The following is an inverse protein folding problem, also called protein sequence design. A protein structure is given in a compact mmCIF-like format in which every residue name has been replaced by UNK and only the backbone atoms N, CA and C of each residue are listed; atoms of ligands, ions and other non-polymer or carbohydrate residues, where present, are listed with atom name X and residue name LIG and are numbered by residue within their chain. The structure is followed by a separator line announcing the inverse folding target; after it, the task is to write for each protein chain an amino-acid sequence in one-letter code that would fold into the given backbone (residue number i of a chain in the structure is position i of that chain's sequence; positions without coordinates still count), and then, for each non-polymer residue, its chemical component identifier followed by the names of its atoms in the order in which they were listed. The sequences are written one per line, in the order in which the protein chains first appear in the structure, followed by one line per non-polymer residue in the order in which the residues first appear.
data_IF_302531413385
#
_entry.id   IF_302531413385
#
_cell.length_a   1.000
_cell.length_b   1.000
_cell.length_c   1.000
_cell.angle_alpha   90.00
_cell.angle_beta   90.00
_cell.angle_gamma   90.00
#
_symmetry.space_group_name_H-M   'P 1'
#
loop_
_entity.id
_entity.type
_entity.pdbx_description
1 polymer ?
2 polymer ?
3 non-polymer ?
4 non-polymer ?
5 water ?
#
loop_
_entity_poly.entity_id
_entity_poly.type
_entity_poly.pdbx_seq_one_letter_code
_entity_poly.pdbx_strand_id
2 'polydeoxyribonucleotide' '(DT)(DG)(DC)(DG)(DC)(DT)(DT)(DC)(DG)(DC)(DG)(DC)(DT)' ?
#
# COMPACT_ATOMS: atom_id res chain seq x y z
N UNK A 10 23.49 -27.29 1.45
CA UNK A 10 23.29 -28.48 2.37
C UNK A 10 21.79 -28.67 2.66
N UNK A 11 21.01 -27.62 2.95
CA UNK A 11 19.54 -27.66 3.10
C UNK A 11 18.88 -27.58 1.70
N UNK A 12 18.26 -28.63 1.18
CA UNK A 12 17.72 -28.69 -0.20
C UNK A 12 16.19 -28.67 -0.15
N UNK A 13 15.55 -28.29 -1.25
CA UNK A 13 14.10 -27.99 -1.32
C UNK A 13 13.37 -29.26 -1.78
N UNK A 14 12.19 -29.52 -1.24
CA UNK A 14 11.38 -30.67 -1.72
C UNK A 14 11.03 -30.45 -3.20
N UNK A 15 11.14 -31.47 -4.08
CA UNK A 15 10.69 -31.32 -5.46
C UNK A 15 9.29 -30.73 -5.67
N UNK A 16 8.27 -31.15 -4.91
CA UNK A 16 6.87 -30.66 -5.02
C UNK A 16 6.77 -29.17 -4.67
N UNK A 17 7.47 -28.74 -3.63
CA UNK A 17 7.46 -27.32 -3.22
C UNK A 17 7.98 -26.53 -4.42
N UNK A 18 9.11 -26.97 -4.98
CA UNK A 18 9.72 -26.27 -6.13
C UNK A 18 8.68 -26.17 -7.26
N UNK A 19 8.10 -27.27 -7.69
CA UNK A 19 7.32 -27.24 -8.95
C UNK A 19 5.98 -26.54 -8.69
N UNK A 20 5.46 -26.55 -7.46
CA UNK A 20 4.17 -25.87 -7.11
C UNK A 20 4.41 -24.36 -7.01
N UNK A 21 5.64 -23.92 -6.67
CA UNK A 21 5.93 -22.48 -6.39
C UNK A 21 6.65 -21.74 -7.53
N UNK A 22 7.34 -22.42 -8.42
CA UNK A 22 8.12 -21.76 -9.49
C UNK A 22 7.44 -21.95 -10.86
N UNK A 23 6.27 -22.54 -10.89
CA UNK A 23 5.52 -22.66 -12.17
C UNK A 23 5.24 -21.24 -12.68
N UNK A 24 5.66 -20.89 -13.90
CA UNK A 24 5.52 -19.47 -14.30
C UNK A 24 4.11 -19.22 -14.87
N UNK A 25 3.18 -20.17 -14.71
CA UNK A 25 1.79 -19.97 -15.16
C UNK A 25 0.82 -19.87 -14.00
N UNK A 26 1.00 -20.61 -12.92
CA UNK A 26 -0.01 -20.56 -11.82
C UNK A 26 0.68 -20.09 -10.53
N UNK A 27 0.09 -19.11 -9.88
CA UNK A 27 0.59 -18.46 -8.66
C UNK A 27 0.38 -19.26 -7.38
N UNK A 28 1.04 -18.81 -6.32
CA UNK A 28 0.81 -19.33 -4.95
C UNK A 28 0.73 -18.12 -4.04
N UNK A 29 0.14 -18.32 -2.86
CA UNK A 29 -0.03 -17.31 -1.78
C UNK A 29 1.18 -17.31 -0.89
N UNK A 30 2.37 -17.60 -1.43
CA UNK A 30 3.67 -17.41 -0.72
C UNK A 30 4.76 -17.12 -1.76
N UNK A 31 5.95 -16.75 -1.32
CA UNK A 31 7.11 -16.47 -2.18
C UNK A 31 8.32 -17.28 -1.68
N UNK A 32 8.99 -18.00 -2.58
CA UNK A 32 10.29 -18.65 -2.27
C UNK A 32 11.39 -17.83 -2.94
N UNK A 33 12.57 -17.85 -2.34
CA UNK A 33 13.72 -17.14 -2.92
C UNK A 33 14.93 -18.07 -2.79
N UNK A 34 15.47 -18.51 -3.92
CA UNK A 34 16.78 -19.20 -3.96
C UNK A 34 17.88 -18.14 -4.17
N UNK A 35 19.01 -18.24 -3.48
CA UNK A 35 20.08 -17.23 -3.55
C UNK A 35 21.44 -17.94 -3.64
N UNK A 36 22.38 -17.25 -4.26
CA UNK A 36 23.76 -17.69 -4.58
C UNK A 36 24.61 -16.45 -4.41
N UNK A 37 25.77 -16.60 -3.77
CA UNK A 37 26.75 -15.50 -3.66
C UNK A 37 28.04 -16.04 -4.31
N UNK A 38 28.58 -15.27 -5.25
CA UNK A 38 29.89 -15.60 -5.89
C UNK A 38 30.83 -14.39 -5.74
N UNK A 39 32.09 -14.68 -5.40
CA UNK A 39 33.19 -13.68 -5.29
C UNK A 39 33.72 -13.39 -6.70
N UNK A 40 33.82 -12.11 -7.06
CA UNK A 40 34.36 -11.57 -8.34
C UNK A 40 35.83 -11.18 -8.11
N UNK A 45 38.76 -13.30 -9.89
CA UNK A 45 38.43 -12.81 -11.22
C UNK A 45 37.14 -13.44 -11.73
N UNK A 46 36.05 -13.12 -11.03
CA UNK A 46 34.69 -13.57 -11.32
C UNK A 46 34.26 -15.05 -11.25
N UNK A 47 34.83 -15.84 -10.34
CA UNK A 47 34.41 -17.24 -10.14
C UNK A 47 34.74 -17.81 -8.75
N UNK A 48 33.74 -17.90 -7.87
CA UNK A 48 33.88 -18.40 -6.50
C UNK A 48 32.52 -18.60 -5.85
N UNK A 49 32.05 -19.83 -5.67
CA UNK A 49 30.66 -19.98 -5.19
C UNK A 49 30.65 -20.31 -3.68
N UNK A 50 30.28 -19.34 -2.83
CA UNK A 50 30.56 -19.34 -1.36
C UNK A 50 29.30 -19.69 -0.52
N UNK A 51 28.15 -19.09 -0.80
CA UNK A 51 26.91 -19.23 0.02
C UNK A 51 25.73 -19.41 -0.93
N UNK A 52 24.94 -20.43 -0.63
CA UNK A 52 23.74 -20.89 -1.37
C UNK A 52 22.66 -21.14 -0.32
N UNK A 53 21.40 -20.89 -0.64
CA UNK A 53 20.26 -21.48 0.09
C UNK A 53 18.95 -20.99 -0.46
N UNK A 54 17.88 -21.22 0.25
CA UNK A 54 16.53 -20.77 -0.16
C UNK A 54 15.79 -20.45 1.13
N UNK A 55 14.71 -19.68 1.01
CA UNK A 55 13.83 -19.32 2.15
C UNK A 55 12.48 -18.91 1.57
N UNK A 56 11.49 -18.70 2.43
CA UNK A 56 10.15 -18.24 1.99
C UNK A 56 9.80 -17.02 2.84
N UNK A 57 8.71 -16.35 2.48
CA UNK A 57 8.18 -15.21 3.27
C UNK A 57 7.75 -15.73 4.64
N UNK A 58 7.75 -14.85 5.65
CA UNK A 58 6.95 -15.08 6.87
C UNK A 58 5.49 -14.69 6.60
N UNK A 59 4.60 -15.67 6.65
CA UNK A 59 3.16 -15.47 6.32
C UNK A 59 2.60 -14.41 7.27
N UNK A 60 1.87 -13.47 6.70
CA UNK A 60 0.86 -12.64 7.40
C UNK A 60 0.02 -13.49 8.35
N UNK A 61 -0.23 -13.02 9.56
CA UNK A 61 -0.98 -13.81 10.58
C UNK A 61 -1.65 -12.84 11.55
N UNK A 62 -2.83 -12.36 11.17
CA UNK A 62 -3.57 -11.24 11.81
C UNK A 62 -4.13 -11.67 13.18
N UNK A 63 -4.18 -12.97 13.47
CA UNK A 63 -4.53 -13.56 14.79
C UNK A 63 -3.41 -13.25 15.80
N UNK A 64 -2.15 -13.09 15.38
CA UNK A 64 -1.05 -12.61 16.25
C UNK A 64 -0.76 -11.14 15.96
N UNK A 65 -1.63 -10.47 15.19
CA UNK A 65 -1.46 -9.09 14.69
C UNK A 65 -0.21 -8.88 13.84
N UNK A 66 0.22 -9.84 13.02
CA UNK A 66 1.50 -9.78 12.26
C UNK A 66 1.20 -9.58 10.78
N UNK A 67 1.77 -8.53 10.20
CA UNK A 67 1.50 -8.17 8.78
C UNK A 67 2.45 -8.93 7.84
N UNK A 68 3.24 -9.89 8.29
CA UNK A 68 4.07 -10.70 7.38
C UNK A 68 5.41 -10.04 7.04
N UNK A 69 6.33 -10.81 6.49
CA UNK A 69 7.64 -10.25 6.04
C UNK A 69 7.97 -10.94 4.74
N UNK A 70 8.04 -10.20 3.64
CA UNK A 70 8.33 -10.75 2.28
C UNK A 70 9.68 -11.45 2.26
N UNK A 71 9.82 -12.45 1.37
CA UNK A 71 11.04 -13.25 1.22
C UNK A 71 12.26 -12.34 0.96
N UNK A 72 12.16 -11.29 0.15
CA UNK A 72 13.35 -10.46 -0.17
C UNK A 72 13.86 -9.75 1.09
N UNK A 73 12.95 -9.34 1.98
CA UNK A 73 13.31 -8.64 3.24
C UNK A 73 13.98 -9.64 4.18
N UNK A 74 13.56 -10.92 4.09
CA UNK A 74 14.13 -12.05 4.87
C UNK A 74 15.57 -12.30 4.41
N UNK A 75 15.85 -12.28 3.10
CA UNK A 75 17.22 -12.28 2.54
C UNK A 75 18.05 -11.14 3.17
N UNK A 76 17.55 -9.90 3.21
CA UNK A 76 18.35 -8.79 3.81
C UNK A 76 18.64 -9.08 5.29
N UNK A 77 17.68 -9.68 5.99
CA UNK A 77 17.87 -10.06 7.41
C UNK A 77 19.08 -10.99 7.57
N UNK A 78 19.34 -11.94 6.66
CA UNK A 78 20.44 -12.91 6.92
C UNK A 78 21.76 -12.48 6.25
N UNK A 79 21.86 -11.32 5.58
CA UNK A 79 23.14 -10.83 4.99
C UNK A 79 24.27 -10.84 6.03
N UNK A 80 24.16 -10.21 7.23
CA UNK A 80 25.24 -10.31 8.23
C UNK A 80 25.81 -11.74 8.39
N UNK A 81 24.93 -12.75 8.48
CA UNK A 81 25.31 -14.18 8.69
C UNK A 81 26.06 -14.74 7.47
N UNK A 82 25.92 -14.16 6.29
CA UNK A 82 26.69 -14.54 5.07
C UNK A 82 28.15 -14.09 5.24
N UNK A 83 28.46 -13.13 6.11
CA UNK A 83 29.89 -12.83 6.40
C UNK A 83 30.62 -12.54 5.07
N UNK A 84 30.06 -11.66 4.24
CA UNK A 84 30.70 -11.07 3.04
C UNK A 84 31.84 -10.15 3.50
N UNK A 85 33.03 -10.44 3.00
CA UNK A 85 34.26 -9.65 3.30
C UNK A 85 34.22 -8.31 2.56
N UNK A 86 34.20 -7.17 3.27
CA UNK A 86 34.13 -5.87 2.60
C UNK A 86 35.37 -5.55 1.73
N UNK A 87 36.44 -6.35 1.78
CA UNK A 87 37.61 -6.17 0.89
C UNK A 87 37.42 -6.93 -0.43
N UNK A 88 36.27 -7.58 -0.65
CA UNK A 88 36.04 -8.42 -1.86
C UNK A 88 34.82 -7.89 -2.60
N UNK A 89 34.66 -8.23 -3.88
CA UNK A 89 33.47 -7.84 -4.69
C UNK A 89 32.63 -9.10 -4.81
N UNK A 90 31.31 -9.00 -4.70
CA UNK A 90 30.40 -10.18 -4.72
C UNK A 90 29.24 -9.96 -5.71
N UNK A 91 28.80 -11.04 -6.32
CA UNK A 91 27.56 -10.99 -7.12
C UNK A 91 26.55 -11.86 -6.38
N UNK A 92 25.41 -11.27 -6.06
CA UNK A 92 24.30 -12.01 -5.38
C UNK A 92 23.25 -12.28 -6.46
N UNK A 93 22.81 -13.53 -6.60
CA UNK A 93 21.76 -13.87 -7.57
C UNK A 93 20.56 -14.36 -6.76
N UNK A 94 19.37 -13.89 -7.14
CA UNK A 94 18.08 -14.25 -6.50
C UNK A 94 17.29 -14.99 -7.58
N UNK A 95 16.70 -16.13 -7.22
CA UNK A 95 15.68 -16.77 -8.07
C UNK A 95 14.41 -16.72 -7.23
N UNK A 96 13.48 -15.84 -7.59
CA UNK A 96 12.33 -15.49 -6.72
C UNK A 96 11.02 -15.82 -7.43
N UNK A 97 10.10 -16.53 -6.76
CA UNK A 97 8.88 -17.07 -7.43
C UNK A 97 7.93 -15.93 -7.82
N UNK A 98 8.00 -14.79 -7.13
CA UNK A 98 7.26 -13.52 -7.40
C UNK A 98 8.27 -12.38 -7.43
N UNK A 99 8.12 -11.52 -8.43
CA UNK A 99 8.93 -10.30 -8.59
C UNK A 99 8.82 -9.51 -7.31
N UNK A 100 9.91 -8.84 -6.88
CA UNK A 100 9.89 -7.88 -5.78
C UNK A 100 8.89 -6.74 -6.01
N UNK A 101 8.44 -6.10 -4.93
CA UNK A 101 7.43 -5.01 -4.99
C UNK A 101 7.75 -3.91 -3.98
N UNK A 102 6.97 -2.84 -3.98
CA UNK A 102 7.30 -1.61 -3.22
C UNK A 102 6.57 -1.68 -1.87
N UNK A 103 5.24 -1.82 -1.92
CA UNK A 103 4.34 -1.85 -0.75
C UNK A 103 4.55 -3.16 0.05
N UNK A 104 4.91 -3.05 1.33
CA UNK A 104 5.27 -4.21 2.18
C UNK A 104 6.47 -4.95 1.57
N UNK A 105 7.17 -4.30 0.63
CA UNK A 105 8.17 -4.95 -0.24
C UNK A 105 9.57 -4.55 0.17
N UNK A 106 10.53 -5.02 -0.63
CA UNK A 106 11.99 -4.84 -0.38
C UNK A 106 12.55 -3.66 -1.19
N UNK A 107 11.80 -3.07 -2.13
CA UNK A 107 12.40 -2.24 -3.20
C UNK A 107 13.23 -1.10 -2.59
N UNK A 108 12.67 -0.42 -1.59
CA UNK A 108 13.28 0.73 -0.89
C UNK A 108 14.50 0.30 -0.11
N UNK A 109 14.40 -0.78 0.65
CA UNK A 109 15.49 -1.31 1.53
C UNK A 109 16.61 -1.93 0.69
N UNK A 110 16.26 -2.60 -0.42
CA UNK A 110 17.29 -3.09 -1.39
C UNK A 110 18.03 -1.88 -1.99
N UNK A 111 17.29 -0.88 -2.46
CA UNK A 111 17.94 0.37 -2.94
C UNK A 111 18.94 0.86 -1.89
N UNK A 112 18.50 1.00 -0.63
CA UNK A 112 19.36 1.48 0.48
C UNK A 112 20.56 0.55 0.60
N UNK A 113 20.32 -0.76 0.53
CA UNK A 113 21.36 -1.79 0.74
C UNK A 113 22.39 -1.70 -0.39
N UNK A 114 21.98 -1.50 -1.65
CA UNK A 114 22.92 -1.33 -2.79
C UNK A 114 23.72 0.00 -2.69
N UNK A 115 23.07 1.09 -2.31
CA UNK A 115 23.75 2.40 -2.13
C UNK A 115 24.89 2.25 -1.12
N UNK A 116 24.65 1.66 0.04
CA UNK A 116 25.66 1.61 1.14
C UNK A 116 26.62 0.42 0.99
N UNK A 117 26.42 -0.52 0.06
CA UNK A 117 27.32 -1.69 -0.12
C UNK A 117 27.76 -1.82 -1.58
N UNK A 118 28.63 -0.93 -2.06
CA UNK A 118 29.05 -0.85 -3.49
C UNK A 118 29.85 -2.08 -3.93
N UNK A 119 30.35 -2.87 -2.97
CA UNK A 119 31.09 -4.15 -3.19
C UNK A 119 30.14 -5.30 -3.58
N UNK A 120 28.82 -5.06 -3.58
CA UNK A 120 27.78 -6.09 -3.91
C UNK A 120 27.04 -5.73 -5.21
N UNK A 121 27.05 -6.63 -6.19
CA UNK A 121 26.17 -6.57 -7.39
C UNK A 121 24.99 -7.55 -7.19
N UNK A 122 23.76 -7.14 -7.51
CA UNK A 122 22.56 -8.00 -7.36
C UNK A 122 21.96 -8.28 -8.74
N UNK A 123 21.67 -9.55 -8.99
CA UNK A 123 20.97 -10.10 -10.16
C UNK A 123 19.70 -10.78 -9.61
N UNK A 124 18.53 -10.41 -10.14
CA UNK A 124 17.17 -10.87 -9.72
C UNK A 124 16.51 -11.49 -10.95
N UNK A 125 16.21 -12.80 -10.88
CA UNK A 125 15.40 -13.58 -11.83
C UNK A 125 14.06 -13.87 -11.13
N UNK A 126 12.93 -13.47 -11.73
CA UNK A 126 11.57 -13.71 -11.18
C UNK A 126 10.87 -14.75 -12.03
N UNK A 127 10.20 -15.71 -11.41
CA UNK A 127 9.39 -16.71 -12.14
C UNK A 127 8.13 -16.03 -12.71
N UNK A 128 7.53 -15.13 -11.95
CA UNK A 128 6.19 -14.52 -12.22
C UNK A 128 6.28 -13.05 -11.83
N UNK A 129 5.39 -12.22 -12.38
CA UNK A 129 5.35 -10.76 -12.11
C UNK A 129 4.27 -10.49 -11.07
N UNK A 130 4.65 -9.94 -9.92
CA UNK A 130 3.72 -9.69 -8.80
C UNK A 130 3.08 -8.31 -8.97
N UNK A 131 1.95 -8.27 -9.67
CA UNK A 131 1.33 -6.99 -10.07
C UNK A 131 0.20 -6.68 -9.08
N UNK A 132 0.02 -7.50 -8.04
CA UNK A 132 -0.96 -7.25 -6.97
C UNK A 132 -0.55 -5.98 -6.22
N UNK A 133 0.73 -5.64 -6.09
CA UNK A 133 1.17 -4.27 -5.68
C UNK A 133 0.88 -3.27 -6.80
N UNK A 134 0.04 -2.24 -6.57
CA UNK A 134 -0.17 -1.17 -7.54
C UNK A 134 1.12 -0.49 -8.07
N UNK A 135 2.14 -0.32 -7.21
CA UNK A 135 3.43 0.34 -7.56
C UNK A 135 4.47 -0.69 -8.02
N UNK A 136 4.06 -1.87 -8.44
CA UNK A 136 5.05 -2.90 -8.85
C UNK A 136 5.96 -2.40 -9.98
N UNK A 137 5.47 -1.58 -10.92
CA UNK A 137 6.35 -1.05 -12.01
C UNK A 137 7.47 -0.19 -11.41
N UNK A 138 7.16 0.67 -10.46
CA UNK A 138 8.09 1.66 -9.87
C UNK A 138 9.15 0.90 -9.07
N UNK A 139 8.72 -0.19 -8.41
CA UNK A 139 9.58 -1.12 -7.65
C UNK A 139 10.63 -1.69 -8.60
N UNK A 140 10.18 -2.20 -9.75
CA UNK A 140 11.11 -2.87 -10.70
C UNK A 140 12.07 -1.81 -11.28
N UNK A 141 11.53 -0.66 -11.66
CA UNK A 141 12.31 0.52 -12.13
C UNK A 141 13.29 0.99 -11.06
N UNK A 142 12.90 1.01 -9.79
CA UNK A 142 13.79 1.47 -8.69
C UNK A 142 15.00 0.53 -8.56
N UNK A 143 14.76 -0.79 -8.63
CA UNK A 143 15.82 -1.82 -8.46
C UNK A 143 16.80 -1.66 -9.61
N UNK A 144 16.30 -1.42 -10.81
CA UNK A 144 17.17 -1.22 -12.00
C UNK A 144 18.01 0.06 -11.84
N UNK A 145 17.39 1.13 -11.30
CA UNK A 145 18.06 2.45 -11.12
C UNK A 145 19.23 2.26 -10.14
N UNK A 146 19.06 1.42 -9.13
CA UNK A 146 20.07 1.18 -8.09
C UNK A 146 21.10 0.16 -8.60
N UNK A 147 21.05 -0.21 -9.88
CA UNK A 147 22.10 -0.99 -10.52
C UNK A 147 21.83 -2.49 -10.47
N UNK A 148 20.70 -2.94 -9.90
CA UNK A 148 20.32 -4.38 -9.93
C UNK A 148 19.96 -4.80 -11.36
N UNK A 149 20.40 -5.97 -11.81
CA UNK A 149 19.84 -6.60 -13.04
C UNK A 149 18.52 -7.25 -12.64
N UNK A 150 17.42 -6.89 -13.31
CA UNK A 150 16.06 -7.44 -13.07
C UNK A 150 15.64 -8.17 -14.35
N UNK A 151 15.39 -9.49 -14.27
CA UNK A 151 15.19 -10.39 -15.42
C UNK A 151 14.01 -11.31 -15.08
N UNK A 152 13.59 -12.10 -16.07
CA UNK A 152 12.55 -13.15 -15.96
C UNK A 152 13.34 -14.44 -16.12
N UNK A 153 13.00 -15.42 -15.30
CA UNK A 153 13.51 -16.80 -15.34
C UNK A 153 13.07 -17.40 -16.67
N UNK A 154 14.04 -17.98 -17.37
CA UNK A 154 13.84 -18.85 -18.56
C UNK A 154 14.20 -20.28 -18.16
N UNK A 155 13.95 -21.20 -19.08
CA UNK A 155 14.39 -22.62 -18.96
C UNK A 155 15.76 -22.74 -18.27
N UNK A 156 16.82 -22.05 -18.74
CA UNK A 156 18.15 -22.19 -18.12
C UNK A 156 18.07 -21.92 -16.62
N UNK A 157 17.31 -20.92 -16.17
CA UNK A 157 17.24 -20.58 -14.73
C UNK A 157 16.40 -21.59 -13.97
N UNK A 158 15.28 -22.05 -14.54
CA UNK A 158 14.52 -23.13 -13.89
C UNK A 158 15.42 -24.35 -13.68
N UNK A 159 16.14 -24.79 -14.71
CA UNK A 159 16.97 -26.01 -14.62
C UNK A 159 18.12 -25.82 -13.61
N UNK A 160 18.86 -24.73 -13.68
CA UNK A 160 19.95 -24.45 -12.71
C UNK A 160 19.36 -24.55 -11.29
N UNK A 161 18.22 -23.93 -11.03
CA UNK A 161 17.59 -23.93 -9.67
C UNK A 161 17.23 -25.36 -9.22
N UNK A 162 16.60 -26.13 -10.10
CA UNK A 162 16.34 -27.57 -9.84
C UNK A 162 17.70 -28.25 -9.54
N UNK A 163 18.70 -28.08 -10.41
CA UNK A 163 19.98 -28.83 -10.31
C UNK A 163 20.64 -28.46 -8.98
N UNK A 164 20.50 -27.22 -8.51
CA UNK A 164 21.30 -26.68 -7.39
C UNK A 164 20.55 -26.72 -6.07
N UNK A 165 19.24 -26.46 -6.02
CA UNK A 165 18.51 -26.17 -4.76
C UNK A 165 17.55 -27.31 -4.44
N UNK A 166 17.28 -28.23 -5.37
CA UNK A 166 16.22 -29.27 -5.12
C UNK A 166 16.85 -30.63 -4.80
N UNK A 167 16.21 -31.35 -3.87
CA UNK A 167 16.47 -32.78 -3.51
C UNK A 167 15.90 -33.65 -4.63
N UNK A 168 16.57 -33.63 -5.79
CA UNK A 168 16.06 -34.28 -7.02
C UNK A 168 16.37 -35.78 -6.96
N UNK A 169 17.34 -36.20 -6.15
CA UNK A 169 17.81 -37.63 -6.02
C UNK A 169 18.30 -38.18 -7.38
N UNK A 170 18.84 -37.33 -8.25
CA UNK A 170 19.35 -37.70 -9.59
C UNK A 170 18.37 -37.54 -10.74
N UNK A 171 17.13 -37.12 -10.48
CA UNK A 171 16.07 -36.88 -11.50
C UNK A 171 16.34 -35.57 -12.24
N UNK A 172 16.52 -35.59 -13.58
CA UNK A 172 16.73 -34.35 -14.31
C UNK A 172 15.51 -33.43 -14.28
N UNK A 173 15.70 -32.12 -14.44
CA UNK A 173 14.59 -31.13 -14.42
C UNK A 173 13.57 -31.48 -15.50
N UNK A 174 12.27 -31.44 -15.21
CA UNK A 174 11.24 -31.80 -16.24
C UNK A 174 10.37 -30.56 -16.47
N UNK A 175 10.58 -29.83 -17.58
CA UNK A 175 9.82 -28.61 -17.82
C UNK A 175 8.30 -28.89 -17.81
N UNK A 176 7.52 -28.03 -17.15
CA UNK A 176 6.04 -28.04 -17.23
C UNK A 176 5.59 -27.50 -18.60
N UNK A 177 4.35 -27.83 -18.97
CA UNK A 177 3.66 -27.25 -20.17
C UNK A 177 3.58 -25.73 -20.03
N UNK A 178 3.91 -25.02 -21.11
CA UNK A 178 3.80 -23.56 -21.26
C UNK A 178 5.03 -22.81 -20.74
N UNK A 179 6.10 -23.49 -20.35
CA UNK A 179 7.25 -22.82 -19.65
C UNK A 179 7.78 -21.70 -20.58
N UNK A 180 8.07 -21.99 -21.84
CA UNK A 180 8.74 -21.04 -22.78
C UNK A 180 7.78 -19.89 -23.13
N UNK A 181 6.49 -20.20 -23.35
CA UNK A 181 5.42 -19.22 -23.66
C UNK A 181 5.29 -18.28 -22.47
N UNK A 182 5.09 -18.80 -21.26
CA UNK A 182 4.93 -17.88 -20.11
C UNK A 182 6.19 -17.00 -20.00
N UNK A 183 7.37 -17.56 -20.25
CA UNK A 183 8.67 -16.83 -20.08
C UNK A 183 8.75 -15.66 -21.08
N UNK A 184 8.43 -15.94 -22.33
CA UNK A 184 8.42 -14.89 -23.38
C UNK A 184 7.41 -13.78 -23.09
N UNK A 185 6.17 -14.13 -22.70
CA UNK A 185 5.12 -13.14 -22.39
C UNK A 185 5.62 -12.23 -21.25
N UNK A 186 6.15 -12.81 -20.19
CA UNK A 186 6.55 -12.00 -19.00
C UNK A 186 7.78 -11.18 -19.38
N UNK A 187 8.66 -11.70 -20.25
CA UNK A 187 9.84 -10.94 -20.74
C UNK A 187 9.38 -9.70 -21.51
N UNK A 188 8.39 -9.85 -22.38
CA UNK A 188 7.71 -8.73 -23.04
C UNK A 188 7.25 -7.70 -22.01
N UNK A 189 6.43 -8.09 -21.03
CA UNK A 189 5.92 -7.11 -20.04
C UNK A 189 7.09 -6.42 -19.33
N UNK A 190 8.10 -7.16 -18.87
CA UNK A 190 9.15 -6.56 -18.02
C UNK A 190 9.95 -5.58 -18.88
N UNK A 191 10.21 -5.91 -20.16
CA UNK A 191 10.94 -4.98 -21.05
C UNK A 191 10.15 -3.67 -21.23
N UNK A 192 8.85 -3.70 -21.46
CA UNK A 192 8.04 -2.47 -21.57
C UNK A 192 8.15 -1.67 -20.26
N UNK A 193 8.14 -2.31 -19.11
CA UNK A 193 8.26 -1.58 -17.81
C UNK A 193 9.64 -0.94 -17.71
N UNK A 194 10.68 -1.62 -18.13
CA UNK A 194 12.07 -1.10 -17.90
C UNK A 194 12.50 -0.17 -19.02
N UNK A 195 11.76 -0.12 -20.13
CA UNK A 195 12.03 0.78 -21.28
C UNK A 195 11.84 2.22 -20.80
N UNK A 196 10.86 2.44 -19.92
CA UNK A 196 10.35 3.73 -19.39
C UNK A 196 11.34 4.38 -18.42
N UNK B 10 -18.29 31.67 2.86
CA UNK B 10 -18.09 32.56 1.66
C UNK B 10 -17.79 31.70 0.41
N UNK B 11 -16.87 30.74 0.45
CA UNK B 11 -16.61 29.77 -0.65
C UNK B 11 -17.63 28.63 -0.52
N UNK B 12 -18.64 28.54 -1.40
CA UNK B 12 -19.75 27.57 -1.24
C UNK B 12 -19.70 26.58 -2.39
N UNK B 13 -20.25 25.39 -2.19
CA UNK B 13 -20.17 24.24 -3.11
C UNK B 13 -21.37 24.27 -4.09
N UNK B 14 -21.15 23.91 -5.34
CA UNK B 14 -22.25 23.80 -6.33
C UNK B 14 -23.23 22.74 -5.86
N UNK B 15 -24.55 22.98 -5.91
CA UNK B 15 -25.53 21.94 -5.59
C UNK B 15 -25.29 20.57 -6.22
N UNK B 16 -25.06 20.50 -7.53
CA UNK B 16 -24.83 19.25 -8.31
C UNK B 16 -23.53 18.55 -7.87
N UNK B 17 -22.48 19.28 -7.56
CA UNK B 17 -21.23 18.66 -7.06
C UNK B 17 -21.60 17.95 -5.76
N UNK B 18 -22.28 18.67 -4.86
CA UNK B 18 -22.67 18.09 -3.56
C UNK B 18 -23.45 16.79 -3.81
N UNK B 19 -24.50 16.83 -4.61
CA UNK B 19 -25.42 15.67 -4.63
C UNK B 19 -24.78 14.53 -5.43
N UNK B 20 -23.90 14.82 -6.39
CA UNK B 20 -23.20 13.78 -7.19
C UNK B 20 -22.09 13.12 -6.36
N UNK B 21 -21.54 13.81 -5.34
CA UNK B 21 -20.40 13.27 -4.55
C UNK B 21 -20.79 12.76 -3.16
N UNK B 22 -21.91 13.21 -2.58
CA UNK B 22 -22.26 12.78 -1.18
C UNK B 22 -23.35 11.71 -1.21
N UNK B 23 -23.76 11.25 -2.38
CA UNK B 23 -24.82 10.22 -2.45
C UNK B 23 -24.28 8.96 -1.77
N UNK B 24 -24.96 8.43 -0.76
CA UNK B 24 -24.36 7.29 -0.01
C UNK B 24 -24.63 5.98 -0.75
N UNK B 25 -25.13 6.01 -1.98
CA UNK B 25 -25.36 4.80 -2.80
C UNK B 25 -24.48 4.77 -4.04
N UNK B 26 -24.07 5.90 -4.60
CA UNK B 26 -23.33 5.91 -5.89
C UNK B 26 -21.93 6.42 -5.61
N UNK B 27 -20.87 5.72 -5.99
CA UNK B 27 -19.48 6.20 -5.79
C UNK B 27 -19.00 7.19 -6.86
N UNK B 28 -17.91 7.89 -6.56
CA UNK B 28 -17.26 8.80 -7.54
C UNK B 28 -15.75 8.60 -7.42
N UNK B 29 -15.02 8.90 -8.47
CA UNK B 29 -13.54 8.77 -8.57
C UNK B 29 -12.93 10.08 -8.06
N UNK B 30 -13.48 10.63 -6.98
CA UNK B 30 -13.08 11.96 -6.44
C UNK B 30 -13.52 11.93 -4.96
N UNK B 31 -12.86 12.66 -4.07
CA UNK B 31 -13.26 12.75 -2.64
C UNK B 31 -13.44 14.23 -2.30
N UNK B 32 -14.57 14.61 -1.70
CA UNK B 32 -14.73 15.98 -1.16
C UNK B 32 -14.67 15.89 0.35
N UNK B 33 -14.29 16.96 1.02
CA UNK B 33 -14.21 17.01 2.49
C UNK B 33 -14.67 18.40 2.92
N UNK B 34 -15.76 18.48 3.68
CA UNK B 34 -16.24 19.72 4.34
C UNK B 34 -15.71 19.69 5.77
N UNK B 35 -15.21 20.81 6.28
CA UNK B 35 -14.57 20.84 7.61
C UNK B 35 -15.07 22.05 8.38
N UNK B 36 -15.10 21.93 9.70
CA UNK B 36 -15.51 22.93 10.72
C UNK B 36 -14.47 22.83 11.84
N UNK B 37 -13.85 23.93 12.23
CA UNK B 37 -12.93 23.96 13.39
C UNK B 37 -13.50 25.00 14.36
N UNK B 38 -13.66 24.65 15.63
CA UNK B 38 -14.03 25.63 16.70
C UNK B 38 -13.19 25.30 17.93
N UNK B 39 -12.62 26.31 18.59
CA UNK B 39 -12.12 26.10 19.98
C UNK B 39 -13.33 26.20 20.92
N UNK B 40 -13.34 25.30 21.91
CA UNK B 40 -14.20 25.36 23.12
C UNK B 40 -13.39 26.08 24.22
N UNK B 41 -13.89 27.25 24.67
CA UNK B 41 -13.23 28.19 25.62
C UNK B 41 -13.79 28.04 27.03
N UNK B 42 -15.13 27.97 27.19
CA UNK B 42 -15.82 27.75 28.49
C UNK B 42 -16.42 26.33 28.52
N UNK B 43 -15.91 25.40 27.71
CA UNK B 43 -16.30 23.98 27.59
C UNK B 43 -17.54 23.83 26.73
N UNK B 44 -18.70 24.21 27.30
CA UNK B 44 -19.99 24.49 26.59
C UNK B 44 -19.81 25.81 25.82
N UNK B 45 -19.09 25.78 24.69
CA UNK B 45 -18.41 26.97 24.11
C UNK B 45 -18.74 27.20 22.63
N UNK B 46 -17.99 28.12 22.02
CA UNK B 46 -18.12 28.64 20.62
C UNK B 46 -18.16 27.45 19.65
N UNK B 50 -15.43 29.28 14.15
CA UNK B 50 -14.22 30.09 13.83
C UNK B 50 -13.90 29.89 12.34
N UNK B 51 -13.45 28.70 11.93
CA UNK B 51 -12.97 28.39 10.56
C UNK B 51 -13.74 27.22 9.93
N UNK B 52 -14.08 27.33 8.64
CA UNK B 52 -14.73 26.23 7.91
C UNK B 52 -14.55 26.38 6.40
N UNK B 53 -14.64 25.27 5.67
CA UNK B 53 -14.45 25.28 4.22
C UNK B 53 -14.62 23.90 3.66
N UNK B 54 -14.33 23.72 2.39
CA UNK B 54 -14.40 22.39 1.76
C UNK B 54 -13.27 22.35 0.73
N UNK B 55 -12.89 21.14 0.33
CA UNK B 55 -11.87 20.89 -0.69
C UNK B 55 -12.07 19.48 -1.23
N UNK B 56 -11.31 19.12 -2.26
CA UNK B 56 -11.30 17.76 -2.83
C UNK B 56 -9.85 17.31 -2.94
N UNK B 57 -9.67 16.05 -3.27
CA UNK B 57 -8.35 15.45 -3.50
C UNK B 57 -7.70 16.12 -4.73
N UNK B 58 -6.36 16.16 -4.77
CA UNK B 58 -5.61 16.43 -6.02
C UNK B 58 -5.55 15.14 -6.85
N UNK B 59 -6.21 15.14 -8.00
CA UNK B 59 -6.32 13.93 -8.84
C UNK B 59 -4.91 13.43 -9.18
N UNK B 60 -4.70 12.14 -9.02
CA UNK B 60 -3.52 11.43 -9.55
C UNK B 60 -3.45 11.63 -11.07
N UNK B 61 -2.23 11.66 -11.59
CA UNK B 61 -1.95 11.88 -13.02
C UNK B 61 -0.64 11.15 -13.38
N UNK B 62 -0.76 9.84 -13.64
CA UNK B 62 0.39 8.89 -13.73
C UNK B 62 1.30 9.19 -14.91
N UNK B 63 0.76 9.79 -15.98
CA UNK B 63 1.52 10.18 -17.20
C UNK B 63 2.39 11.41 -16.90
N UNK B 64 2.07 12.23 -15.90
CA UNK B 64 2.97 13.33 -15.44
C UNK B 64 3.73 12.92 -14.17
N UNK B 65 3.69 11.64 -13.80
CA UNK B 65 4.32 11.10 -12.59
C UNK B 65 3.74 11.60 -11.27
N UNK B 66 2.43 11.91 -11.18
CA UNK B 66 1.86 12.39 -9.88
C UNK B 66 0.96 11.32 -9.28
N UNK B 67 1.18 10.95 -8.01
CA UNK B 67 0.38 9.86 -7.39
C UNK B 67 -0.88 10.42 -6.69
N UNK B 68 -1.18 11.71 -6.77
CA UNK B 68 -2.44 12.21 -6.19
C UNK B 68 -2.22 12.67 -4.76
N UNK B 69 -3.12 13.48 -4.23
CA UNK B 69 -3.11 13.80 -2.78
C UNK B 69 -4.53 13.69 -2.24
N UNK B 70 -4.79 12.73 -1.38
CA UNK B 70 -6.12 12.48 -0.76
C UNK B 70 -6.61 13.72 -0.02
N UNK B 71 -7.92 13.98 -0.11
CA UNK B 71 -8.57 15.14 0.53
C UNK B 71 -8.12 15.30 1.99
N UNK B 72 -8.03 14.22 2.78
CA UNK B 72 -7.69 14.36 4.22
C UNK B 72 -6.25 14.87 4.41
N UNK B 73 -5.30 14.49 3.56
CA UNK B 73 -3.89 14.98 3.63
C UNK B 73 -3.84 16.45 3.27
N UNK B 74 -4.77 16.89 2.43
CA UNK B 74 -4.91 18.32 2.05
C UNK B 74 -5.44 19.14 3.22
N UNK B 75 -6.41 18.62 3.99
CA UNK B 75 -6.82 19.21 5.29
C UNK B 75 -5.59 19.40 6.20
N UNK B 76 -4.73 18.38 6.35
CA UNK B 76 -3.54 18.54 7.24
C UNK B 76 -2.58 19.59 6.69
N UNK B 77 -2.46 19.72 5.37
CA UNK B 77 -1.68 20.79 4.70
C UNK B 77 -2.14 22.17 5.18
N UNK B 78 -3.44 22.43 5.37
CA UNK B 78 -3.84 23.83 5.72
C UNK B 78 -3.97 24.05 7.24
N UNK B 79 -3.67 23.07 8.10
CA UNK B 79 -3.72 23.28 9.59
C UNK B 79 -2.86 24.49 9.98
N UNK B 80 -1.55 24.62 9.63
CA UNK B 80 -0.80 25.83 9.99
C UNK B 80 -1.53 27.15 9.73
N UNK B 81 -2.25 27.28 8.61
CA UNK B 81 -3.04 28.50 8.25
C UNK B 81 -4.18 28.77 9.24
N UNK B 82 -4.58 27.80 10.09
CA UNK B 82 -5.59 27.93 11.19
C UNK B 82 -4.96 28.44 12.49
N UNK B 83 -3.65 28.34 12.67
CA UNK B 83 -2.96 28.98 13.83
C UNK B 83 -3.58 28.44 15.13
N UNK B 84 -3.45 27.12 15.36
CA UNK B 84 -4.07 26.38 16.50
C UNK B 84 -3.09 26.27 17.67
N UNK B 85 -3.53 26.74 18.84
CA UNK B 85 -2.77 26.74 20.12
C UNK B 85 -2.70 25.32 20.67
N UNK B 86 -1.49 24.76 20.90
CA UNK B 86 -1.35 23.33 21.25
C UNK B 86 -2.04 22.91 22.55
N UNK B 87 -2.25 23.85 23.48
CA UNK B 87 -2.85 23.57 24.81
C UNK B 87 -4.29 24.09 24.87
N UNK B 88 -4.88 24.48 23.73
CA UNK B 88 -6.29 24.93 23.64
C UNK B 88 -7.19 23.77 23.21
N UNK B 89 -8.46 23.80 23.61
CA UNK B 89 -9.40 22.72 23.19
C UNK B 89 -10.04 23.12 21.87
N UNK B 90 -9.95 22.25 20.86
CA UNK B 90 -10.53 22.44 19.51
C UNK B 90 -11.34 21.22 19.12
N UNK B 91 -12.52 21.41 18.50
CA UNK B 91 -13.27 20.33 17.85
C UNK B 91 -13.14 20.51 16.34
N UNK B 92 -12.63 19.49 15.66
CA UNK B 92 -12.48 19.51 14.18
C UNK B 92 -13.49 18.49 13.68
N UNK B 93 -14.37 18.89 12.78
CA UNK B 93 -15.37 17.95 12.23
C UNK B 93 -15.11 17.84 10.72
N UNK B 94 -15.06 16.62 10.18
CA UNK B 94 -14.90 16.33 8.74
C UNK B 94 -16.19 15.70 8.24
N UNK B 95 -16.70 16.19 7.11
CA UNK B 95 -17.77 15.48 6.40
C UNK B 95 -17.13 15.07 5.08
N UNK B 96 -16.90 13.77 4.89
CA UNK B 96 -15.99 13.28 3.82
C UNK B 96 -16.77 12.28 2.97
N UNK B 97 -16.70 12.40 1.63
CA UNK B 97 -17.59 11.60 0.75
C UNK B 97 -17.13 10.13 0.77
N UNK B 98 -15.84 9.88 1.04
CA UNK B 98 -15.25 8.52 1.20
C UNK B 98 -14.51 8.48 2.54
N UNK B 99 -14.70 7.38 3.28
CA UNK B 99 -13.99 7.11 4.55
C UNK B 99 -12.49 7.18 4.27
N UNK B 100 -11.71 7.72 5.22
CA UNK B 100 -10.26 7.70 5.14
C UNK B 100 -9.68 6.27 5.06
N UNK B 101 -8.47 6.16 4.53
CA UNK B 101 -7.79 4.86 4.32
C UNK B 101 -6.31 4.97 4.69
N UNK B 102 -5.60 3.84 4.63
CA UNK B 102 -4.21 3.72 5.13
C UNK B 102 -3.24 3.97 3.97
N UNK B 103 -3.40 3.21 2.88
CA UNK B 103 -2.55 3.27 1.66
C UNK B 103 -2.83 4.57 0.90
N UNK B 104 -1.79 5.38 0.70
CA UNK B 104 -1.87 6.74 0.09
C UNK B 104 -2.78 7.61 0.94
N UNK B 105 -3.04 7.21 2.18
CA UNK B 105 -4.11 7.76 3.03
C UNK B 105 -3.56 8.67 4.11
N UNK B 106 -4.43 9.09 5.03
CA UNK B 106 -4.18 10.14 6.06
C UNK B 106 -4.04 9.51 7.43
N UNK B 107 -4.36 8.22 7.55
CA UNK B 107 -4.59 7.59 8.87
C UNK B 107 -3.34 7.74 9.74
N UNK B 108 -2.16 7.51 9.17
CA UNK B 108 -0.84 7.59 9.84
C UNK B 108 -0.55 9.00 10.31
N UNK B 109 -0.75 9.98 9.42
CA UNK B 109 -0.48 11.42 9.67
C UNK B 109 -1.51 12.03 10.62
N UNK B 110 -2.78 11.61 10.55
CA UNK B 110 -3.81 12.05 11.53
C UNK B 110 -3.41 11.49 12.89
N UNK B 111 -3.11 10.20 12.98
CA UNK B 111 -2.61 9.63 14.25
C UNK B 111 -1.49 10.53 14.81
N UNK B 112 -0.46 10.82 14.02
CA UNK B 112 0.68 11.63 14.49
C UNK B 112 0.17 13.01 14.91
N UNK B 113 -0.75 13.58 14.15
CA UNK B 113 -1.29 14.94 14.38
C UNK B 113 -2.08 14.98 15.69
N UNK B 114 -2.87 13.94 15.99
CA UNK B 114 -3.65 13.85 17.27
C UNK B 114 -2.70 13.57 18.45
N UNK B 115 -1.70 12.70 18.32
CA UNK B 115 -0.69 12.44 19.39
C UNK B 115 -0.02 13.75 19.81
N UNK B 116 0.42 14.55 18.86
CA UNK B 116 1.20 15.80 19.09
C UNK B 116 0.30 16.98 19.45
N UNK B 117 -1.02 16.93 19.24
CA UNK B 117 -1.96 18.00 19.65
C UNK B 117 -3.10 17.41 20.49
N UNK B 118 -2.84 17.04 21.75
CA UNK B 118 -3.75 16.22 22.59
C UNK B 118 -5.04 16.98 22.92
N UNK B 119 -5.08 18.30 22.71
CA UNK B 119 -6.29 19.12 23.00
C UNK B 119 -7.28 19.08 21.82
N UNK B 120 -6.85 18.65 20.63
CA UNK B 120 -7.72 18.56 19.42
C UNK B 120 -8.60 17.31 19.52
N UNK B 121 -9.92 17.49 19.44
CA UNK B 121 -10.90 16.39 19.23
C UNK B 121 -11.30 16.40 17.75
N UNK B 122 -11.19 15.27 17.08
CA UNK B 122 -11.55 15.10 15.65
C UNK B 122 -12.78 14.20 15.58
N UNK B 123 -13.81 14.67 14.87
CA UNK B 123 -15.03 13.88 14.52
C UNK B 123 -15.04 13.75 12.99
N UNK B 124 -15.14 12.51 12.49
CA UNK B 124 -15.12 12.14 11.05
C UNK B 124 -16.44 11.46 10.72
N UNK B 125 -17.24 12.07 9.85
CA UNK B 125 -18.51 11.54 9.30
C UNK B 125 -18.26 11.23 7.82
N UNK B 126 -18.44 9.98 7.38
CA UNK B 126 -18.15 9.54 5.99
C UNK B 126 -19.48 9.21 5.30
N UNK B 127 -19.72 9.70 4.08
CA UNK B 127 -20.92 9.33 3.28
C UNK B 127 -20.91 7.85 2.90
N UNK B 128 -19.74 7.33 2.56
CA UNK B 128 -19.50 5.97 1.97
C UNK B 128 -18.26 5.38 2.62
N UNK B 129 -18.14 4.06 2.57
CA UNK B 129 -16.97 3.33 3.14
C UNK B 129 -16.03 2.99 1.97
N UNK B 130 -14.79 3.48 2.03
CA UNK B 130 -13.80 3.30 0.94
C UNK B 130 -13.03 2.03 1.24
N UNK B 131 -13.55 0.92 0.69
CA UNK B 131 -13.01 -0.42 0.97
C UNK B 131 -12.07 -0.78 -0.16
N UNK B 132 -11.86 0.12 -1.11
CA UNK B 132 -10.96 -0.10 -2.25
C UNK B 132 -9.52 -0.16 -1.74
N UNK B 133 -9.14 0.50 -0.63
CA UNK B 133 -7.91 0.15 0.12
C UNK B 133 -8.09 -1.18 0.88
N UNK B 134 -7.29 -2.22 0.59
CA UNK B 134 -7.35 -3.46 1.35
C UNK B 134 -7.22 -3.31 2.87
N UNK B 135 -6.44 -2.35 3.37
CA UNK B 135 -6.22 -2.07 4.82
C UNK B 135 -7.21 -1.03 5.36
N UNK B 136 -8.32 -0.79 4.68
CA UNK B 136 -9.28 0.22 5.17
C UNK B 136 -9.75 -0.07 6.60
N UNK B 137 -9.93 -1.32 7.02
CA UNK B 137 -10.38 -1.58 8.41
C UNK B 137 -9.33 -1.10 9.41
N UNK B 138 -8.03 -1.33 9.16
CA UNK B 138 -6.92 -0.96 10.07
C UNK B 138 -6.84 0.55 10.21
N UNK B 139 -7.07 1.24 9.09
CA UNK B 139 -7.14 2.71 8.99
C UNK B 139 -8.22 3.22 9.95
N UNK B 140 -9.42 2.63 9.85
CA UNK B 140 -10.56 3.12 10.66
C UNK B 140 -10.29 2.81 12.14
N UNK B 141 -9.86 1.59 12.43
CA UNK B 141 -9.39 1.17 13.78
C UNK B 141 -8.27 2.09 14.31
N UNK B 142 -7.30 2.49 13.49
CA UNK B 142 -6.20 3.38 13.93
C UNK B 142 -6.74 4.75 14.33
N UNK B 143 -7.69 5.30 13.55
CA UNK B 143 -8.24 6.64 13.80
C UNK B 143 -8.98 6.62 15.13
N UNK B 144 -9.72 5.53 15.38
CA UNK B 144 -10.44 5.35 16.67
C UNK B 144 -9.42 5.22 17.83
N UNK B 145 -8.33 4.49 17.63
CA UNK B 145 -7.28 4.28 18.67
C UNK B 145 -6.64 5.62 19.03
N UNK B 146 -6.51 6.57 18.09
CA UNK B 146 -5.97 7.93 18.36
C UNK B 146 -7.06 8.84 18.94
N UNK B 147 -8.25 8.27 19.21
CA UNK B 147 -9.36 8.93 19.91
C UNK B 147 -10.24 9.74 18.98
N UNK B 148 -10.10 9.61 17.66
CA UNK B 148 -11.01 10.27 16.69
C UNK B 148 -12.36 9.56 16.74
N UNK B 149 -13.47 10.29 16.74
CA UNK B 149 -14.82 9.70 16.58
C UNK B 149 -14.99 9.44 15.08
N UNK B 150 -15.25 8.19 14.69
CA UNK B 150 -15.41 7.76 13.28
C UNK B 150 -16.85 7.23 13.13
N UNK B 151 -17.64 7.88 12.27
CA UNK B 151 -19.11 7.70 12.16
C UNK B 151 -19.47 7.65 10.67
N UNK B 152 -20.70 7.29 10.36
CA UNK B 152 -21.31 7.33 9.00
C UNK B 152 -22.23 8.55 9.04
N UNK B 153 -22.26 9.33 7.95
CA UNK B 153 -23.21 10.45 7.75
C UNK B 153 -24.62 9.86 7.71
N UNK B 154 -25.50 10.45 8.51
CA UNK B 154 -26.97 10.26 8.44
C UNK B 154 -27.62 11.52 7.87
N UNK B 155 -28.93 11.44 7.62
CA UNK B 155 -29.79 12.59 7.25
C UNK B 155 -29.32 13.90 7.92
N UNK B 156 -29.20 13.95 9.24
CA UNK B 156 -28.82 15.20 9.94
C UNK B 156 -27.50 15.72 9.37
N UNK B 157 -26.52 14.87 9.03
CA UNK B 157 -25.21 15.38 8.58
C UNK B 157 -25.31 15.81 7.12
N UNK B 158 -26.05 15.10 6.29
CA UNK B 158 -26.30 15.56 4.91
C UNK B 158 -26.96 16.96 4.93
N UNK B 159 -27.99 17.15 5.75
CA UNK B 159 -28.70 18.46 5.80
C UNK B 159 -27.78 19.57 6.34
N UNK B 160 -27.14 19.37 7.47
CA UNK B 160 -26.15 20.37 7.97
C UNK B 160 -25.17 20.77 6.84
N UNK B 161 -24.61 19.81 6.10
CA UNK B 161 -23.63 20.11 5.02
C UNK B 161 -24.25 20.94 3.91
N UNK B 162 -25.40 20.51 3.41
CA UNK B 162 -26.23 21.31 2.48
C UNK B 162 -26.43 22.72 3.06
N UNK B 163 -26.91 22.84 4.30
CA UNK B 163 -27.29 24.17 4.83
C UNK B 163 -26.04 25.03 4.96
N UNK B 164 -24.88 24.48 5.28
CA UNK B 164 -23.65 25.24 5.64
C UNK B 164 -22.72 25.42 4.43
N UNK B 165 -22.57 24.46 3.52
CA UNK B 165 -21.45 24.45 2.55
C UNK B 165 -21.98 24.62 1.12
N UNK B 166 -23.29 24.49 0.88
CA UNK B 166 -23.82 24.53 -0.52
C UNK B 166 -24.47 25.89 -0.85
N UNK B 167 -24.24 26.35 -2.08
CA UNK B 167 -24.92 27.50 -2.73
C UNK B 167 -26.32 27.06 -3.15
N UNK B 168 -27.17 26.85 -2.16
CA UNK B 168 -28.51 26.23 -2.33
C UNK B 168 -29.50 27.27 -2.87
N UNK B 169 -29.17 28.57 -2.77
CA UNK B 169 -30.00 29.75 -3.16
C UNK B 169 -31.39 29.72 -2.49
N UNK B 170 -31.46 29.20 -1.27
CA UNK B 170 -32.66 29.15 -0.42
C UNK B 170 -33.45 27.83 -0.50
N UNK B 171 -33.02 26.90 -1.36
CA UNK B 171 -33.69 25.59 -1.55
C UNK B 171 -33.32 24.66 -0.40
N UNK B 172 -34.32 24.09 0.30
CA UNK B 172 -34.05 23.15 1.37
C UNK B 172 -33.39 21.84 0.91
N UNK B 173 -32.67 21.15 1.79
CA UNK B 173 -32.03 19.85 1.47
C UNK B 173 -33.10 18.85 1.03
N UNK B 174 -32.88 18.12 -0.07
CA UNK B 174 -33.87 17.10 -0.52
C UNK B 174 -33.19 15.73 -0.52
N UNK B 175 -33.56 14.87 0.45
CA UNK B 175 -32.96 13.54 0.52
C UNK B 175 -33.17 12.77 -0.80
N UNK B 176 -32.14 12.08 -1.29
CA UNK B 176 -32.22 11.10 -2.40
C UNK B 176 -32.86 9.79 -1.93
N UNK B 177 -33.29 8.95 -2.88
CA UNK B 177 -33.88 7.61 -2.61
C UNK B 177 -32.81 6.74 -1.95
N UNK B 178 -33.21 6.06 -0.86
CA UNK B 178 -32.38 5.08 -0.12
C UNK B 178 -31.42 5.74 0.87
N UNK B 179 -31.53 7.03 1.17
CA UNK B 179 -30.54 7.71 2.04
C UNK B 179 -30.50 6.97 3.39
N UNK B 180 -31.63 6.67 4.03
CA UNK B 180 -31.70 6.05 5.39
C UNK B 180 -31.23 4.58 5.32
N UNK B 181 -31.64 3.84 4.30
CA UNK B 181 -31.23 2.42 4.03
C UNK B 181 -29.72 2.39 3.88
N UNK B 182 -29.15 3.19 2.98
CA UNK B 182 -27.68 3.14 2.77
C UNK B 182 -26.99 3.49 4.10
N UNK B 183 -27.50 4.44 4.86
CA UNK B 183 -26.88 4.95 6.11
C UNK B 183 -26.84 3.83 7.15
N UNK B 184 -27.96 3.14 7.33
CA UNK B 184 -28.07 2.07 8.34
C UNK B 184 -27.17 0.90 7.97
N UNK B 185 -27.17 0.46 6.69
CA UNK B 185 -26.30 -0.64 6.23
C UNK B 185 -24.82 -0.29 6.47
N UNK B 186 -24.38 0.92 6.13
CA UNK B 186 -22.96 1.32 6.32
C UNK B 186 -22.69 1.44 7.82
N UNK B 187 -23.65 1.89 8.63
CA UNK B 187 -23.50 1.98 10.10
C UNK B 187 -23.28 0.58 10.69
N UNK B 188 -24.05 -0.40 10.23
CA UNK B 188 -23.80 -1.82 10.52
C UNK B 188 -22.36 -2.20 10.24
N UNK B 189 -21.89 -2.03 8.99
CA UNK B 189 -20.52 -2.50 8.65
C UNK B 189 -19.51 -1.76 9.53
N UNK B 190 -19.66 -0.45 9.75
CA UNK B 190 -18.58 0.31 10.42
C UNK B 190 -18.54 -0.17 11.87
N UNK B 191 -19.70 -0.44 12.47
CA UNK B 191 -19.75 -0.90 13.89
C UNK B 191 -19.05 -2.26 14.03
N UNK B 192 -19.26 -3.20 13.11
CA UNK B 192 -18.55 -4.49 13.13
C UNK B 192 -17.02 -4.27 13.01
N UNK B 193 -16.57 -3.30 12.21
CA UNK B 193 -15.11 -3.00 12.09
C UNK B 193 -14.60 -2.45 13.41
N UNK B 194 -15.34 -1.54 14.02
CA UNK B 194 -14.81 -0.83 15.22
C UNK B 194 -15.07 -1.64 16.48
N UNK B 195 -15.86 -2.71 16.42
CA UNK B 195 -16.12 -3.62 17.56
C UNK B 195 -14.80 -4.33 17.91
N UNK B 196 -14.03 -4.72 16.88
CA UNK B 196 -12.76 -5.51 16.99
C UNK B 196 -11.95 -5.35 15.69
X LIG E 1 24.90 -26.11 -16.27
X LIG E 1 25.25 -24.91 -17.14
X LIG E 1 26.75 -24.90 -17.20
X LIG E 1 27.11 -26.04 -18.15
X LIG E 1 26.60 -27.39 -17.66
X LIG E 1 25.20 -27.38 -17.07
X LIG E 1 23.48 -26.15 -15.93
X LIG E 1 23.06 -26.21 -14.39
X LIG E 1 21.59 -26.18 -14.71
X LIG E 1 23.54 -24.96 -13.71
X LIG E 1 23.46 -27.49 -13.70
X LIG E 1 24.82 -23.60 -16.65
X LIG E 1 25.27 -22.33 -17.56
X LIG E 1 24.12 -21.35 -17.45
X LIG E 1 26.55 -21.78 -16.94
X LIG E 1 25.49 -22.79 -18.99
X LIG E 1 27.31 -25.09 -15.86
X LIG E 1 27.13 -24.15 -14.54
X LIG E 1 25.73 -23.62 -14.39
X LIG E 1 27.49 -25.06 -13.38
X LIG E 1 28.13 -23.01 -14.68
X LIG E 1 28.55 -26.09 -18.31
X LIG E 1 29.13 -25.21 -19.52
X LIG E 1 28.02 -24.31 -20.04
X LIG E 1 30.27 -24.43 -18.88
X LIG E 1 29.59 -26.22 -20.55
X LIG E 1 26.58 -28.28 -18.83
X LIG E 1 25.94 -27.99 -20.29
X LIG E 1 26.43 -29.18 -21.08
X LIG E 1 24.41 -27.95 -20.21
X LIG E 1 26.50 -26.69 -20.85
X LIG E 1 25.04 -28.50 -16.15
X LIG E 1 24.54 -29.96 -16.63
X LIG E 1 23.14 -30.16 -16.13
X LIG E 1 24.62 -30.10 -18.12
X LIG E 1 25.55 -30.84 -15.91
X LIG F 1 9.38 -7.83 -2.07
X LIG G 1 -31.20 23.48 12.68
X LIG G 1 -30.03 22.59 12.31
X LIG G 1 -29.19 21.97 13.44
X LIG G 1 -29.79 22.00 14.85
X LIG G 1 -30.89 23.02 15.03
X LIG G 1 -31.87 22.89 13.89
X LIG G 1 -32.14 23.45 11.55
X LIG G 1 -32.62 24.72 10.66
X LIG G 1 -32.97 24.13 9.30
X LIG G 1 -31.49 25.72 10.62
X LIG G 1 -33.86 25.27 11.34
X LIG G 1 -29.15 23.37 11.45
X LIG G 1 -28.54 22.47 10.28
X LIG G 1 -27.15 22.12 10.76
X LIG G 1 -29.44 21.26 10.10
X LIG G 1 -28.58 23.41 9.09
X LIG G 1 -27.82 22.52 13.47
X LIG G 1 -27.18 24.01 13.64
X LIG G 1 -26.20 24.16 12.50
X LIG G 1 -28.31 25.03 13.57
X LIG G 1 -26.49 23.99 14.97
X LIG G 1 -28.72 22.23 15.82
X LIG G 1 -27.96 21.01 16.57
X LIG G 1 -27.84 21.43 18.02
X LIG G 1 -26.59 20.84 15.92
X LIG G 1 -28.82 19.78 16.41
X LIG G 1 -31.59 22.73 16.28
X LIG G 1 -31.11 23.43 17.65
X LIG G 1 -29.92 24.35 17.41
X LIG G 1 -32.37 24.18 18.07
X LIG G 1 -30.77 22.27 18.56
X LIG G 1 -33.13 23.57 14.19
X LIG G 1 -34.48 22.70 14.43
X LIG G 1 -35.66 23.65 14.32
X LIG G 1 -34.53 21.61 13.36
X LIG G 1 -34.34 22.12 15.82
X LIG H 1 -7.39 9.29 3.17
#
# INVERSE_FOLDING_TARGET
MEASPASGPRHLMDPHIFTSNFNNGIGRHKTYLCYEVERLDNGTSVKMDQHRGFLHNQAKNLLCGFYGRHAALRFLDLVPSLQLDPAQIYRVTWFISWSPCFSWGCAGEVRAFLQENTHVRLRIFAARIYDYDPLYKEALQMLRDAGAQVSIMTYDEFKHCWDTFVDHQGCPFQPWDGLDEHSQALSGRLRAILQNQGN
MEASPASGPRHLMDPHIFTSNFNNGIGRHKTYLCYEVERLDNGTSVKMDQHRGFLHNQAKNLLCGFYGRHAALRFLDLVPSLQLDPAQIYRVTWFISWSPCFSWGCAGEVRAFLQENTHVRLRIFAARIYDYDPLYKEALQMLRDAGAQVSIMTYDEFKHCWDTFVDHQGCPFQPWDGLDEHSQALSGRLRAILQNQGN
IHP C1 C2 C3 C4 C5 C6 O11 P1 O21 O31 O41 O12 P2 O22 O32 O42 O13 P3 O23 O33 O43 O14 P4 O24 O34 O44 O15 P5 O25 O35 O45 O16 P6 O26 O36 O46
CL CL
IHP C1 C2 C3 C4 C5 C6 O11 P1 O21 O31 O41 O12 P2 O22 O32 O42 O13 P3 O23 O33 O43 O14 P4 O24 O34 O44 O15 P5 O25 O35 O45 O16 P6 O26 O36 O46
CL CL
#
